data_IF_488481733477
#
_entry.id   IF_488481733477
#
_cell.length_a   1.000
_cell.length_b   1.000
_cell.length_c   1.000
_cell.angle_alpha   90.00
_cell.angle_beta   90.00
_cell.angle_gamma   90.00
#
_symmetry.space_group_name_H-M   'P 1'
#
loop_
_entity.id
_entity.type
_entity.pdbx_description
1 polymer ?
#
# COMPACT_ATOMS: atom_id res chain seq x y z
N UNK A 1 -28.03 28.69 -3.41
CA UNK A 1 -27.48 27.32 -3.65
C UNK A 1 -27.35 26.38 -2.43
N UNK A 2 -27.58 25.42 -1.99
CA UNK A 2 -27.40 24.58 -0.82
C UNK A 2 -25.98 24.32 -0.88
N UNK A 3 -25.63 24.10 0.50
CA UNK A 3 -24.71 24.00 0.65
C UNK A 3 -23.77 22.97 -0.04
N UNK A 4 -24.28 21.85 -0.17
CA UNK A 4 -23.50 21.04 -0.82
C UNK A 4 -23.05 21.02 -2.48
N UNK A 5 -23.81 21.84 -2.79
CA UNK A 5 -23.82 22.00 -4.21
C UNK A 5 -22.88 22.96 -4.56
N UNK A 6 -22.97 24.00 -3.69
CA UNK A 6 -21.75 25.26 -3.60
C UNK A 6 -20.20 24.15 -3.60
N UNK A 7 -20.19 23.30 -2.70
CA UNK A 7 -19.26 22.22 -2.39
C UNK A 7 -18.73 21.13 -3.37
N UNK A 8 -20.05 20.84 -3.94
CA UNK A 8 -19.70 20.23 -5.53
C UNK A 8 -18.96 20.75 -6.20
N UNK A 9 -19.74 21.97 -6.50
CA UNK A 9 -18.52 23.19 -7.70
C UNK A 9 -17.48 23.38 -7.58
N UNK A 10 -16.83 23.53 -6.11
CA UNK A 10 -15.52 24.01 -5.98
C UNK A 10 -14.93 22.61 -6.55
N UNK A 11 -15.38 21.27 -5.94
CA UNK A 11 -14.29 20.37 -6.43
C UNK A 11 -14.44 19.76 -7.57
N UNK A 12 -15.46 19.90 -8.25
CA UNK A 12 -15.43 20.03 -9.49
C UNK A 12 -14.17 21.19 -10.51
N UNK A 13 -14.55 21.89 -10.22
CA UNK A 13 -13.22 23.26 -10.27
C UNK A 13 -12.09 22.62 -9.99
N UNK A 14 -11.61 21.95 -8.76
CA UNK A 14 -10.81 21.75 -8.71
C UNK A 14 -10.28 20.18 -9.19
N UNK A 15 -11.02 19.79 -9.96
CA UNK A 15 -10.74 18.60 -10.64
C UNK A 15 -10.55 18.64 -11.89
N UNK A 16 -10.75 20.10 -12.35
CA UNK A 16 -10.75 20.63 -13.89
C UNK A 16 -9.61 21.25 -13.88
N UNK A 17 -9.28 21.73 -12.99
CA UNK A 17 -7.78 22.82 -12.74
C UNK A 17 -6.71 21.65 -12.76
N UNK A 18 -6.45 20.11 -12.01
CA UNK A 18 -5.79 19.42 -11.92
C UNK A 18 -5.88 18.48 -13.49
N UNK A 19 -6.52 18.83 -13.77
CA UNK A 19 -6.50 18.19 -15.50
C UNK A 19 -5.72 18.82 -16.40
N UNK A 20 -6.50 19.90 -16.31
CA UNK A 20 -5.52 21.28 -17.13
C UNK A 20 -4.41 21.30 -16.91
N UNK A 21 -3.51 21.19 -15.63
CA UNK A 21 -2.32 21.34 -15.18
C UNK A 21 -1.22 20.07 -15.43
N UNK A 22 -2.15 18.67 -15.39
CA UNK A 22 -1.40 17.63 -16.33
C UNK A 22 -1.80 16.88 -16.95
N UNK A 23 -1.74 18.09 -18.00
CA UNK A 23 -2.95 17.48 -19.07
C UNK A 23 -3.58 15.79 -19.00
N UNK A 24 -4.37 15.83 -18.41
CA UNK A 24 -4.88 14.65 -18.27
C UNK A 24 -6.60 14.93 -19.04
N UNK A 25 -7.30 14.33 -19.36
CA UNK A 25 -8.77 13.98 -20.22
C UNK A 25 -9.62 13.84 -18.81
N UNK A 26 -10.37 14.59 -18.37
CA UNK A 26 -11.39 14.89 -17.30
C UNK A 26 -12.47 13.84 -17.34
N UNK A 27 -12.27 13.25 -19.09
CA UNK A 27 -13.39 11.90 -18.88
C UNK A 27 -12.62 10.48 -18.66
N UNK A 28 -11.40 10.59 -18.61
CA UNK A 28 -10.57 9.22 -18.20
C UNK A 28 -10.29 8.85 -17.26
N UNK A 29 -11.17 9.78 -15.80
CA UNK A 29 -10.84 9.28 -14.65
C UNK A 29 -12.17 8.99 -13.73
N UNK A 30 -12.66 7.46 -13.23
CA UNK A 30 -13.90 7.64 -12.65
C UNK A 30 -13.19 7.79 -11.27
N UNK A 31 -14.37 8.21 -10.44
CA UNK A 31 -14.68 8.41 -9.17
C UNK A 31 -15.53 7.87 -8.60
N UNK A 32 -15.36 8.10 -7.21
CA UNK A 32 -16.76 7.47 -6.06
C UNK A 32 -18.14 8.11 -6.17
N UNK A 33 -18.90 8.18 -5.86
CA UNK A 33 -20.35 9.27 -5.47
C UNK A 33 -20.05 10.45 -4.98
N UNK A 34 -19.03 10.57 -4.07
CA UNK A 34 -18.79 11.94 -3.22
C UNK A 34 -17.31 12.19 -4.10
N UNK A 35 -16.68 11.85 -5.33
CA UNK A 35 -16.17 12.33 -6.12
C UNK A 35 -14.34 12.50 -5.34
N UNK A 36 -14.37 11.24 -4.84
CA UNK A 36 -13.01 10.77 -4.65
C UNK A 36 -12.57 10.22 -5.43
N UNK A 37 -11.27 9.63 -6.05
CA UNK A 37 -10.60 9.19 -7.06
C UNK A 37 -9.47 8.72 -7.00
N UNK A 38 -8.34 7.99 -7.76
CA UNK A 38 -6.97 6.79 -7.73
C UNK A 38 -7.17 6.09 -6.42
N UNK A 39 -6.37 5.88 -6.54
CA UNK A 39 -6.38 4.40 -5.31
C UNK A 39 -5.99 4.97 -4.28
N UNK A 40 -5.77 6.38 -3.78
CA UNK A 40 -5.31 6.90 -2.59
C UNK A 40 -7.06 7.45 -2.09
N UNK A 41 -7.78 7.49 -3.04
CA UNK A 41 -9.21 8.29 -2.88
C UNK A 41 -8.87 9.63 -2.19
N UNK A 42 -8.81 10.05 -3.18
CA UNK A 42 -8.40 11.79 -2.70
C UNK A 42 -9.70 12.58 -3.70
N UNK A 43 -10.29 13.45 -2.51
CA UNK A 43 -11.33 14.41 -3.44
C UNK A 43 -10.70 15.43 -4.41
N UNK A 44 -10.54 16.14 -4.83
CA UNK A 44 -10.39 16.62 -5.64
C UNK A 44 -9.64 18.09 -5.29
N UNK A 45 -9.61 18.67 -4.52
CA UNK A 45 -8.87 19.92 -3.74
C UNK A 45 -8.04 19.02 -2.75
N UNK A 46 -8.25 17.62 -2.24
CA UNK A 46 -6.85 17.29 -1.30
C UNK A 46 -5.69 16.89 -2.43
N UNK A 47 -6.51 16.65 -3.64
CA UNK A 47 -5.23 15.69 -4.65
C UNK A 47 -4.91 17.20 -4.71
N UNK A 48 -5.24 18.00 -5.64
CA UNK A 48 -4.19 19.61 -5.99
C UNK A 48 -3.09 19.77 -4.51
N UNK A 49 -3.54 19.61 -3.57
CA UNK A 49 -3.06 19.73 -2.16
C UNK A 49 -2.34 19.00 -1.78
N UNK A 50 -2.35 17.87 -1.71
CA UNK A 50 -1.12 17.13 -0.93
C UNK A 50 -0.84 16.18 -2.72
N UNK A 51 -1.12 15.97 -3.38
CA UNK A 51 -0.41 15.06 -4.47
C UNK A 51 0.71 15.63 -4.83
N UNK A 52 1.95 14.39 -5.30
CA UNK A 52 3.31 14.81 -5.32
C UNK A 52 3.75 13.99 -6.52
N UNK A 53 4.40 14.44 -7.69
CA UNK A 53 5.20 13.91 -8.22
C UNK A 53 6.05 12.86 -7.81
N UNK A 54 6.25 11.82 -7.33
CA UNK A 54 6.96 10.94 -6.65
C UNK A 54 8.88 10.38 -7.01
N UNK A 55 8.27 9.72 -8.80
CA UNK A 55 8.88 9.37 -9.25
C UNK A 55 9.66 10.33 -10.41
N UNK A 56 9.55 11.92 -9.99
CA UNK A 56 9.48 13.22 -10.72
C UNK A 56 9.94 12.49 -12.55
N UNK A 57 8.80 12.18 -12.75
CA UNK A 57 8.48 11.67 -14.35
C UNK A 57 7.69 12.55 -14.99
N UNK A 58 6.87 13.75 -14.38
CA UNK A 58 6.85 15.69 -14.65
C UNK A 58 5.11 15.30 -14.27
N UNK A 59 4.62 14.40 -14.05
CA UNK A 59 2.82 14.15 -13.86
C UNK A 59 2.33 13.38 -12.69
N UNK A 60 1.56 13.96 -11.99
CA UNK A 60 0.80 13.46 -10.72
C UNK A 60 -0.23 12.00 -11.51
N UNK A 61 0.27 10.87 -11.00
CA UNK A 61 -0.86 10.24 -11.66
C UNK A 61 -1.91 9.13 -10.21
N UNK A 62 -3.20 9.35 -10.06
CA UNK A 62 -3.53 8.68 -9.35
C UNK A 62 -3.81 7.32 -9.43
N UNK A 63 -3.03 6.70 -10.04
CA UNK A 63 -3.82 5.33 -10.15
C UNK A 63 -1.60 4.56 -10.73
N UNK A 64 -0.82 5.68 -10.29
CA UNK A 64 0.56 4.99 -10.43
C UNK A 64 1.05 5.07 -9.08
N UNK A 65 1.39 3.81 -8.24
CA UNK A 65 1.53 3.68 -6.81
C UNK A 65 2.97 4.26 -6.19
N UNK A 66 4.18 4.98 -7.10
CA UNK A 66 5.03 5.72 -6.72
C UNK A 66 4.29 7.46 -6.28
N UNK A 67 3.41 7.66 -6.90
CA UNK A 67 2.55 9.17 -6.64
C UNK A 67 1.42 9.25 -5.77
N UNK A 68 1.15 7.84 -5.59
CA UNK A 68 -0.26 7.67 -4.55
C UNK A 68 0.62 7.23 -3.10
N UNK A 69 1.57 6.32 -3.31
CA UNK A 69 2.43 6.36 -1.66
C UNK A 69 2.74 7.45 -1.42
N UNK A 70 3.77 8.42 -2.06
CA UNK A 70 3.79 9.53 -1.81
C UNK A 70 3.40 10.70 -1.91
N UNK A 71 2.06 10.79 -2.07
CA UNK A 71 1.13 11.51 -2.17
C UNK A 71 0.20 11.20 -0.39
N UNK A 72 -0.04 9.93 -0.47
CA UNK A 72 -0.36 9.60 1.15
C UNK A 72 0.84 10.26 1.93
N UNK A 73 2.08 9.61 1.85
CA UNK A 73 2.87 9.92 2.99
C UNK A 73 2.97 11.85 3.46
N UNK A 74 3.08 12.42 2.24
CA UNK A 74 2.86 14.22 2.11
C UNK A 74 1.63 14.41 3.17
N UNK A 75 0.05 13.73 2.50
CA UNK A 75 -0.99 14.24 3.15
C UNK A 75 -1.01 13.82 5.22
N UNK A 76 0.07 13.03 5.27
CA UNK A 76 -0.32 12.03 6.58
C UNK A 76 1.08 13.50 7.27
N UNK A 77 1.85 13.69 6.88
CA UNK A 77 2.77 14.17 7.72
C UNK A 77 2.45 15.86 7.54
N UNK A 78 1.38 16.42 5.90
CA UNK A 78 1.10 17.68 6.71
C UNK A 78 -0.01 17.93 7.88
N UNK A 79 -0.51 16.78 7.87
CA UNK A 79 -1.79 16.59 8.76
C UNK A 79 -0.99 16.35 10.09
N UNK A 80 -0.19 16.34 10.31
CA UNK A 80 0.59 16.41 11.98
C UNK A 80 1.37 14.76 12.21
N UNK A 81 1.54 13.77 11.41
CA UNK A 81 2.46 12.51 11.46
C UNK A 81 3.71 13.04 11.98
N UNK A 82 4.32 12.82 12.58
CA UNK A 82 5.89 12.74 13.13
C UNK A 82 6.03 11.56 12.69
N UNK A 83 7.11 11.52 11.47
CA UNK A 83 8.16 10.47 11.18
C UNK A 83 8.94 9.68 12.33
N UNK A 84 9.15 8.56 12.56
CA UNK A 84 9.65 7.50 13.79
C UNK A 84 8.66 7.94 14.92
N UNK A 85 7.74 8.32 14.85
CA UNK A 85 6.43 8.41 15.86
C UNK A 85 6.14 7.02 16.71
N UNK A 86 5.98 6.23 17.60
CA UNK A 86 5.06 5.33 18.46
C UNK A 86 4.24 5.36 19.09
N UNK A 87 3.84 6.88 18.87
CA UNK A 87 2.07 7.39 19.70
C UNK A 87 0.93 7.02 19.21
N UNK A 88 0.61 5.71 19.21
CA UNK A 88 -0.47 5.35 18.46
C UNK A 88 -2.07 5.93 19.13
N UNK A 89 -1.82 6.13 20.23
CA UNK A 89 -2.75 6.77 21.04
C UNK A 89 -3.84 7.51 20.50
N UNK A 90 -5.22 7.77 20.83
CA UNK A 90 -5.78 8.25 20.26
C UNK A 90 -5.60 9.79 19.79
N UNK A 91 -5.05 10.30 20.84
CA UNK A 91 -4.51 11.97 21.45
C UNK A 91 -3.11 12.15 20.65
N UNK A 92 -2.22 10.72 19.86
CA UNK A 92 -1.13 10.56 19.29
C UNK A 92 -1.15 11.59 18.05
N UNK A 93 -0.26 11.78 17.35
CA UNK A 93 -0.02 12.33 16.23
C UNK A 93 -0.21 11.57 15.35
N UNK A 94 0.23 10.29 15.35
CA UNK A 94 -0.47 8.91 14.20
C UNK A 94 -1.53 9.08 14.09
N UNK A 95 -2.33 8.51 15.09
CA UNK A 95 -4.37 8.65 15.27
C UNK A 95 -4.78 10.08 14.45
N UNK A 96 -4.24 10.89 14.69
CA UNK A 96 -5.04 12.44 14.50
C UNK A 96 -4.74 12.59 12.88
N UNK A 97 -3.40 12.46 12.47
CA UNK A 97 -3.22 12.63 10.72
C UNK A 97 -3.96 11.11 9.85
N UNK A 98 -4.41 10.11 10.43
CA UNK A 98 -4.99 9.55 10.13
C UNK A 98 -6.22 9.59 10.59
N UNK A 99 -7.01 9.72 10.74
CA UNK A 99 -8.41 10.62 11.04
C UNK A 99 -8.59 11.81 10.27
N UNK A 100 -7.73 12.41 10.03
CA UNK A 100 -7.75 13.61 8.95
C UNK A 100 -7.90 12.96 7.92
N UNK A 101 -7.41 12.44 7.32
CA UNK A 101 -7.77 11.00 6.01
C UNK A 101 -9.28 10.79 6.23
N UNK A 102 -9.80 10.24 7.26
CA UNK A 102 -11.20 9.57 6.86
C UNK A 102 -11.53 9.71 8.65
N UNK A 103 -12.60 10.89 9.36
CA UNK A 103 -12.84 11.30 10.09
C UNK A 103 -13.46 10.09 10.90
N UNK A 104 -13.28 8.93 10.86
CA UNK A 104 -13.81 7.68 11.54
C UNK A 104 -12.75 7.36 12.21
N UNK A 105 -13.12 6.84 14.09
CA UNK A 105 -12.14 5.82 14.80
C UNK A 105 -12.24 4.64 14.23
N UNK A 106 -12.98 4.14 13.83
CA UNK A 106 -13.44 2.46 12.83
C UNK A 106 -12.26 2.50 11.94
N UNK A 107 -11.82 3.39 11.14
CA UNK A 107 -11.14 3.84 10.36
C UNK A 107 -9.55 3.95 10.47
N UNK A 108 -9.36 4.91 11.30
CA UNK A 108 -8.28 4.91 12.20
C UNK A 108 -7.86 3.53 12.62
N UNK A 109 -8.70 2.62 13.59
CA UNK A 109 -8.38 1.33 14.21
C UNK A 109 -8.25 0.35 13.43
N UNK A 110 -8.93 0.14 12.30
CA UNK A 110 -8.78 -0.84 10.64
C UNK A 110 -7.48 0.05 10.47
N UNK A 111 -6.86 0.91 10.25
CA UNK A 111 -5.40 1.25 9.60
C UNK A 111 -4.66 1.03 10.28
N UNK A 112 -4.82 1.57 11.55
CA UNK A 112 -3.28 0.96 12.66
C UNK A 112 -3.11 0.05 12.85
N UNK A 113 -4.30 -1.12 13.08
CA UNK A 113 -4.22 -2.61 13.53
C UNK A 113 -4.07 -3.42 12.49
N UNK A 114 -4.35 -3.11 10.67
CA UNK A 114 -3.42 -3.60 10.21
C UNK A 114 -1.98 -3.11 9.99
N UNK A 115 -1.29 -1.85 9.74
CA UNK A 115 -0.26 -1.68 9.97
C UNK A 115 0.43 -2.04 11.16
N UNK A 116 -0.05 -2.71 11.94
CA UNK A 116 0.83 -3.46 13.03
C UNK A 116 0.96 -4.82 12.79
N UNK A 117 0.16 -5.39 11.99
CA UNK A 117 0.03 -6.62 11.70
C UNK A 117 1.40 -6.83 10.47
N UNK A 118 0.91 -6.34 8.97
CA UNK A 118 2.28 -5.77 8.53
C UNK A 118 3.54 -5.58 8.75
N UNK A 119 3.43 -4.92 10.00
CA UNK A 119 5.16 -4.70 10.67
C UNK A 119 5.75 -6.03 11.29
N UNK A 120 4.71 -6.60 12.25
CA UNK A 120 4.96 -7.76 12.34
C UNK A 120 5.52 -8.96 11.76
N UNK A 121 4.65 -9.19 10.58
CA UNK A 121 5.25 -9.77 9.13
C UNK A 121 6.40 -9.68 8.60
N UNK A 122 6.61 -8.56 8.58
CA UNK A 122 7.56 -7.86 7.82
C UNK A 122 8.97 -7.97 8.67
N UNK A 123 8.63 -7.92 9.92
CA UNK A 123 10.01 -7.83 10.93
C UNK A 123 10.04 -9.58 10.87
N UNK A 124 9.54 -10.23 11.42
CA UNK A 124 9.48 -11.98 11.07
C UNK A 124 10.32 -12.59 9.43
N UNK A 125 10.07 -11.93 8.38
CA UNK A 125 10.35 -12.21 7.03
C UNK A 125 11.83 -11.35 7.04
N UNK A 126 12.21 -10.22 7.93
CA UNK A 126 13.49 -9.80 7.78
C UNK A 126 14.31 -10.61 8.87
N UNK A 127 14.32 -11.01 9.72
CA UNK A 127 14.99 -11.05 10.90
C UNK A 127 16.04 -12.41 10.95
N UNK A 128 15.64 -13.02 10.07
CA UNK A 128 16.99 -14.12 9.50
C UNK A 128 16.32 -15.19 8.11
N UNK A 129 17.32 -15.49 7.42
CA UNK A 129 17.07 -15.82 6.43
C UNK A 129 16.38 -17.34 6.41
N UNK A 130 16.63 -17.97 7.33
CA UNK A 130 15.98 -19.48 7.98
C UNK A 130 14.43 -19.21 8.67
N UNK A 131 14.29 -18.27 8.93
CA UNK A 131 13.05 -17.54 9.70
C UNK A 131 11.75 -17.82 8.68
N UNK A 132 12.49 -16.44 7.28
CA UNK A 132 11.77 -16.51 6.07
C UNK A 132 11.13 -17.73 5.45
N UNK A 133 12.04 -18.57 5.41
CA UNK A 133 12.12 -19.85 4.73
C UNK A 133 10.71 -20.51 5.38
N UNK A 134 10.81 -20.68 6.64
CA UNK A 134 10.30 -21.25 7.72
C UNK A 134 8.73 -20.75 7.30
N UNK A 135 8.45 -19.65 7.64
CA UNK A 135 6.93 -18.62 7.76
C UNK A 135 6.88 -19.11 6.57
N UNK A 136 7.35 -19.01 5.11
CA UNK A 136 7.29 -19.01 3.53
C UNK A 136 6.60 -20.30 3.58
N UNK A 137 6.91 -21.64 3.77
CA UNK A 137 7.09 -23.05 4.29
C UNK A 137 5.66 -23.08 4.79
N UNK A 138 5.25 -22.40 6.08
CA UNK A 138 4.08 -22.62 6.66
C UNK A 138 2.60 -22.14 6.12
N UNK A 139 3.08 -20.81 5.08
CA UNK A 139 1.89 -19.88 4.81
C UNK A 139 2.21 -20.48 3.58
N UNK A 140 2.57 -21.13 2.49
CA UNK A 140 2.38 -21.06 0.99
C UNK A 140 1.09 -21.67 0.18
N UNK A 141 0.42 -21.02 -0.74
CA UNK A 141 -0.78 -22.03 -1.18
C UNK A 141 0.11 -22.41 -2.38
N UNK A 142 -0.06 -23.90 -2.78
CA UNK A 142 0.13 -24.53 -3.88
C UNK A 142 -0.69 -24.26 -5.36
N UNK A 143 -1.45 -23.97 -4.85
CA UNK A 143 -2.96 -23.38 -6.16
C UNK A 143 -2.53 -21.97 -6.50
N UNK A 144 -1.89 -20.95 -5.57
CA UNK A 144 -1.39 -19.46 -6.41
C UNK A 144 0.43 -19.72 -6.80
N UNK A 145 0.33 -19.33 -7.72
CA UNK A 145 1.57 -18.97 -8.61
C UNK A 145 2.69 -18.20 -8.11
N UNK A 146 2.31 -17.06 -7.35
CA UNK A 146 2.82 -15.99 -7.04
C UNK A 146 3.02 -16.60 -5.36
N UNK A 147 2.70 -17.00 -4.72
CA UNK A 147 3.19 -18.00 -3.44
C UNK A 147 4.34 -19.24 -3.65
N UNK A 148 3.75 -19.87 -4.65
CA UNK A 148 4.97 -21.09 -5.33
C UNK A 148 5.80 -20.05 -5.55
N UNK A 149 6.03 -19.11 -6.70
CA UNK A 149 7.18 -18.38 -6.72
C UNK A 149 8.24 -17.84 -5.46
N UNK A 150 7.38 -17.04 -4.34
CA UNK A 150 8.04 -16.80 -3.48
C UNK A 150 8.83 -18.28 -1.96
N UNK A 151 7.89 -19.39 -2.74
CA UNK A 151 8.38 -20.41 -1.72
C UNK A 151 9.52 -21.15 -2.25
N UNK A 152 9.96 -20.43 -4.11
CA UNK A 152 10.81 -20.90 -4.83
C UNK A 152 12.37 -19.74 -4.45
N UNK A 153 11.85 -18.63 -4.81
CA UNK A 153 12.84 -17.38 -3.92
C UNK A 153 13.49 -18.03 -2.53
N UNK A 154 12.48 -17.95 -1.57
CA UNK A 154 13.38 -18.41 -0.31
C UNK A 154 13.56 -19.64 -0.27
N UNK A 155 13.45 -20.87 -0.61
CA UNK A 155 14.14 -22.28 -0.87
C UNK A 155 15.97 -21.82 -1.26
N UNK A 156 15.50 -20.37 -2.94
CA UNK A 156 17.19 -20.46 -3.43
C UNK A 156 18.10 -19.90 -2.54
N UNK A 157 17.14 -18.47 -1.98
CA UNK A 157 17.96 -18.05 -0.24
C UNK A 157 18.70 -18.73 0.56
N UNK A 158 17.91 -19.93 0.84
CA UNK A 158 18.64 -21.29 1.70
C UNK A 158 19.36 -22.30 0.79
N UNK A 159 20.46 -21.90 -0.31
CA UNK A 159 20.81 -22.61 -0.93
C UNK A 159 20.47 -23.80 -2.26
N UNK A 160 19.58 -23.64 -2.13
CA UNK A 160 18.53 -24.46 -3.36
C UNK A 160 18.98 -23.82 -4.69
N UNK A 161 18.80 -24.70 -5.68
CA UNK A 161 19.02 -23.71 -7.30
C UNK A 161 17.70 -24.10 -8.06
N UNK A 162 16.50 -23.13 -8.06
CA UNK A 162 15.17 -23.54 -8.10
C UNK A 162 15.39 -22.24 -9.75
N UNK A 163 14.63 -22.80 -10.52
CA UNK A 163 14.27 -21.91 -11.32
C UNK A 163 12.68 -21.04 -10.76
N UNK A 164 12.38 -19.36 -10.87
CA UNK A 164 11.26 -18.83 -10.40
C UNK A 164 10.35 -18.99 -11.49
N UNK A 165 9.68 -19.75 -11.62
CA UNK A 165 8.42 -20.19 -12.65
C UNK A 165 7.27 -19.99 -12.24
N UNK A 166 6.96 -20.06 -11.03
CA UNK A 166 5.56 -19.92 -10.16
C UNK A 166 4.55 -21.49 -10.34
N UNK A 167 5.59 -22.31 -10.26
CA UNK A 167 5.14 -24.01 -10.37
C UNK A 167 5.65 -25.24 -9.32
N UNK A 168 4.97 -25.63 -8.67
CA UNK A 168 5.11 -26.32 -8.22
C UNK A 168 5.68 -27.84 -8.70
N UNK A 169 6.82 -27.69 -9.31
CA UNK A 169 6.95 -28.90 -10.41
C UNK A 169 8.38 -30.18 -9.31
N UNK A 170 8.79 -30.97 -9.73
CA UNK A 170 9.38 -31.81 -8.67
C UNK A 170 10.58 -31.65 -8.10
N UNK A 171 11.09 -30.81 -8.81
CA UNK A 171 12.16 -30.00 -8.13
C UNK A 171 12.53 -28.99 -7.13
N UNK A 172 10.99 -28.85 -6.94
CA UNK A 172 10.89 -27.38 -6.00
C UNK A 172 9.84 -28.39 -4.93
N UNK A 173 9.63 -29.28 -4.91
CA UNK A 173 8.73 -30.31 -3.62
C UNK A 173 9.93 -31.14 -2.97
N UNK A 174 10.98 -31.49 -3.96
CA UNK A 174 12.32 -32.31 -3.34
C UNK A 174 13.31 -31.33 -2.48
N UNK A 175 13.02 -29.71 -3.17
CA UNK A 175 13.76 -29.22 -2.22
C UNK A 175 12.71 -28.57 -0.82
N UNK A 176 11.31 -28.50 -1.09
CA UNK A 176 10.75 -28.30 -0.34
C UNK A 176 10.79 -29.68 0.81
N UNK A 177 10.38 -30.41 0.73
CA UNK A 177 11.12 -31.44 1.24
C UNK A 177 12.44 -31.81 2.14
N UNK A 178 13.27 -31.55 1.52
CA UNK A 178 14.30 -31.61 2.07
C UNK A 178 14.54 -30.11 3.26
N UNK A 179 13.84 -29.30 3.00
CA UNK A 179 14.38 -27.90 3.56
C UNK A 179 13.49 -28.22 4.85
N UNK A 180 11.86 -28.93 4.70
CA UNK A 180 11.10 -29.12 5.85
C UNK A 180 11.80 -30.59 6.71
N UNK A 181 12.43 -31.58 6.26
CA UNK A 181 13.44 -32.31 6.98
C UNK A 181 14.24 -31.88 7.80
N UNK A 182 14.87 -30.83 7.36
CA UNK A 182 15.73 -30.52 8.01
C UNK A 182 15.48 -29.42 9.35
N UNK A 183 14.60 -29.57 9.76
CA UNK A 183 13.94 -28.34 10.57
C UNK A 183 13.47 -29.11 12.18
N UNK A 184 13.31 -30.53 11.86
CA UNK A 184 13.44 -31.80 12.95
C UNK A 184 14.69 -32.09 13.45
#
# INVERSE_FOLDING_TARGET
>A
MPKRAKWASKELASYLEYCFKDNVDPQSIEGSYAGAFGFGQFIPSSFNRYSVDFDNDGVRRPHDWPDVLGSIANYLIKNGYVPGSSNYSKEGDIWKSVWAYNHSDNYVMAVLGLTEKIRERSSYLHSNVENRLNYVIENFDPLDNRSVSDLQKALNANGYNLEIDGRLGGKTLDALRDAQSKRD
#
